data_IF_947718133888
#
_entry.id   IF_947718133888
#
_cell.length_a   1.000
_cell.length_b   1.000
_cell.length_c   1.000
_cell.angle_alpha   90.00
_cell.angle_beta   90.00
_cell.angle_gamma   90.00
#
_symmetry.space_group_name_H-M   'P 1'
#
loop_
_entity.id
_entity.type
_entity.pdbx_description
1 polymer ?
#
# COMPACT_ATOMS: atom_id res chain seq x y z
N UNK A 1 -12.58 -16.29 25.15
CA UNK A 1 -13.55 -15.14 25.66
C UNK A 1 -14.04 -14.36 24.64
N UNK A 2 -15.16 -14.44 24.86
CA UNK A 2 -15.86 -13.72 23.98
C UNK A 2 -15.70 -12.15 23.82
N UNK A 3 -15.12 -11.91 22.66
CA UNK A 3 -14.80 -10.73 22.29
C UNK A 3 -16.16 -9.61 22.17
N UNK A 4 -15.97 -8.69 23.28
CA UNK A 4 -17.34 -7.86 23.37
C UNK A 4 -17.36 -6.99 21.78
N UNK A 5 -18.21 -7.05 21.32
CA UNK A 5 -19.29 -6.41 20.39
C UNK A 5 -18.79 -5.49 20.39
N UNK A 6 -17.85 -5.03 18.98
CA UNK A 6 -17.43 -3.82 18.85
C UNK A 6 -18.83 -2.47 18.51
N UNK A 7 -18.54 -1.69 19.40
CA UNK A 7 -19.56 -0.38 18.68
C UNK A 7 -18.67 0.19 18.10
N UNK A 8 -19.13 0.76 16.40
CA UNK A 8 -18.75 1.49 15.60
C UNK A 8 -19.60 2.92 15.64
N UNK A 9 -18.96 4.06 16.29
CA UNK A 9 -19.49 5.67 16.00
C UNK A 9 -19.56 6.17 14.70
N UNK A 10 -20.46 5.96 13.51
CA UNK A 10 -20.53 6.82 12.40
C UNK A 10 -20.36 8.48 12.45
N UNK A 11 -20.84 9.18 13.49
CA UNK A 11 -21.38 10.28 13.53
C UNK A 11 -20.01 10.87 13.52
N UNK A 12 -19.45 11.82 12.32
CA UNK A 12 -18.24 12.85 12.43
C UNK A 12 -16.89 11.48 12.17
N UNK A 13 -17.32 10.88 11.29
CA UNK A 13 -16.22 9.70 11.39
C UNK A 13 -14.84 10.20 10.31
N UNK A 14 -15.89 10.77 8.99
CA UNK A 14 -14.80 11.67 8.27
C UNK A 14 -13.97 12.53 8.59
N UNK A 15 -14.36 13.51 9.83
CA UNK A 15 -13.32 14.33 10.43
C UNK A 15 -12.17 14.00 11.64
N UNK A 16 -12.36 12.12 11.22
CA UNK A 16 -11.20 11.30 12.17
C UNK A 16 -10.17 10.99 11.13
N UNK A 17 -10.13 11.45 10.33
CA UNK A 17 -8.86 11.06 9.19
C UNK A 17 -7.54 11.80 10.02
N UNK A 18 -6.64 10.81 9.38
CA UNK A 18 -5.09 11.15 9.94
C UNK A 18 -4.69 10.99 8.38
N UNK A 19 -3.89 12.12 7.89
CA UNK A 19 -2.98 12.00 7.17
C UNK A 19 -1.43 11.29 7.45
N UNK A 20 -1.08 10.47 6.27
CA UNK A 20 0.01 9.71 5.99
C UNK A 20 1.30 10.69 5.77
N UNK A 21 2.38 10.66 6.26
CA UNK A 21 3.73 11.76 5.99
C UNK A 21 4.29 10.98 5.08
N UNK A 22 4.12 10.99 3.86
CA UNK A 22 4.15 10.13 2.46
C UNK A 22 4.61 11.24 0.99
N UNK A 23 5.17 10.96 0.99
CA UNK A 23 5.93 11.89 -0.45
C UNK A 23 4.72 12.08 -1.40
N UNK A 24 4.62 13.76 -2.11
CA UNK A 24 3.59 13.56 -3.28
C UNK A 24 3.80 12.89 -4.44
N UNK A 25 2.67 11.85 -4.82
CA UNK A 25 2.79 11.12 -5.88
C UNK A 25 1.43 10.40 -6.25
N UNK A 26 0.97 9.29 -6.76
CA UNK A 26 -0.40 8.68 -6.68
C UNK A 26 -0.21 7.65 -6.15
N UNK A 27 -1.09 7.53 -5.61
CA UNK A 27 -1.39 6.24 -4.66
C UNK A 27 -2.88 5.43 -4.75
N UNK A 28 -2.54 4.05 -4.78
CA UNK A 28 -3.39 3.34 -4.87
C UNK A 28 -3.47 1.78 -4.29
N UNK A 29 -4.81 1.22 -3.90
CA UNK A 29 -4.97 -0.41 -3.88
C UNK A 29 -4.29 -0.20 -2.25
N UNK A 30 -4.80 0.39 -1.86
CA UNK A 30 -4.68 0.31 0.09
C UNK A 30 -5.28 -0.45 0.48
N UNK A 31 -4.21 -1.20 1.57
CA UNK A 31 -4.74 -2.58 2.28
C UNK A 31 -4.12 -2.60 3.52
N UNK A 32 -4.62 -3.04 4.54
CA UNK A 32 -4.24 -3.75 5.95
C UNK A 32 -3.62 -5.05 5.86
N UNK A 33 -2.23 -4.96 6.94
CA UNK A 33 -1.89 -6.34 6.47
C UNK A 33 -1.23 -6.61 8.43
N UNK A 34 -1.22 -7.82 8.25
CA UNK A 34 -0.93 -8.36 9.58
C UNK A 34 0.30 -7.61 10.75
N UNK A 35 -0.18 -7.84 11.82
CA UNK A 35 0.98 -6.54 12.48
C UNK A 35 1.14 -5.31 12.49
N UNK A 36 -0.41 -4.35 11.63
CA UNK A 36 -0.44 -3.43 12.42
C UNK A 36 -0.02 -2.17 11.64
N UNK A 37 0.32 -2.80 9.99
CA UNK A 37 0.95 -2.32 9.21
C UNK A 37 -0.38 -1.92 7.66
N UNK A 38 0.22 -1.14 6.71
CA UNK A 38 -0.73 -0.96 5.55
C UNK A 38 0.42 -1.41 4.20
N UNK A 39 -0.30 -1.30 3.25
CA UNK A 39 0.45 -1.35 1.90
C UNK A 39 -0.45 -0.74 0.91
N UNK A 40 0.29 -0.46 0.09
CA UNK A 40 -0.34 0.31 -1.48
C UNK A 40 0.93 0.27 -2.54
N UNK A 41 0.38 0.76 -3.44
CA UNK A 41 0.97 0.93 -4.84
C UNK A 41 1.54 2.58 -5.26
N UNK A 42 2.49 2.69 -5.10
CA UNK A 42 2.74 4.62 -4.95
C UNK A 42 3.56 4.18 -6.52
N UNK A 43 2.92 5.46 -7.45
CA UNK A 43 3.06 5.15 -8.99
C UNK A 43 4.32 6.56 -9.33
N UNK A 44 4.96 6.58 -10.16
CA UNK A 44 5.77 7.13 -10.75
C UNK A 44 5.34 8.86 -11.01
N UNK A 45 5.59 9.96 -11.03
CA UNK A 45 5.31 11.05 -11.31
C UNK A 45 5.69 11.28 -12.82
N UNK A 46 4.91 11.42 -13.74
CA UNK A 46 5.14 11.53 -15.23
C UNK A 46 4.68 12.97 -15.55
N UNK A 47 5.55 13.09 -16.27
CA UNK A 47 4.80 14.58 -17.01
C UNK A 47 5.83 15.93 -16.95
N UNK A 48 5.11 16.96 -17.60
CA UNK A 48 5.97 18.23 -17.16
C UNK A 48 5.32 18.70 -16.59
N UNK A 49 6.00 19.99 -15.52
CA UNK A 49 5.53 20.81 -14.24
C UNK A 49 4.33 21.45 -14.90
N UNK A 50 3.40 20.97 -14.00
CA UNK A 50 1.87 21.69 -14.36
C UNK A 50 0.69 20.47 -14.48
N UNK A 51 1.15 19.37 -15.55
CA UNK A 51 0.41 18.38 -16.06
C UNK A 51 0.32 17.06 -15.00
N UNK A 52 1.19 16.80 -14.27
CA UNK A 52 1.47 15.82 -13.96
C UNK A 52 0.31 15.05 -12.99
N UNK A 53 -0.50 15.73 -12.73
CA UNK A 53 -1.47 15.65 -11.12
C UNK A 53 -2.87 15.90 -12.15
N UNK A 54 -3.26 16.24 -13.32
CA UNK A 54 -4.29 16.59 -14.18
C UNK A 54 -5.33 15.49 -14.19
N UNK A 55 -4.96 14.28 -14.15
CA UNK A 55 -5.44 13.41 -14.00
C UNK A 55 -5.26 12.27 -13.09
N UNK A 56 -6.05 11.61 -12.09
CA UNK A 56 -5.78 11.25 -11.05
C UNK A 56 -5.70 9.55 -10.94
N UNK A 57 -6.53 9.31 -12.47
CA UNK A 57 -6.72 8.26 -12.79
C UNK A 57 -5.48 7.92 -14.26
N UNK A 58 -4.68 8.63 -14.38
CA UNK A 58 -3.40 8.48 -15.15
C UNK A 58 -2.64 7.67 -14.63
N UNK A 59 -2.52 6.39 -14.39
CA UNK A 59 -1.33 5.57 -13.66
C UNK A 59 -0.59 5.18 -14.67
N UNK A 60 0.35 6.05 -15.12
CA UNK A 60 1.04 5.92 -16.28
C UNK A 60 2.81 5.41 -15.47
N UNK A 61 3.25 4.51 -16.25
CA UNK A 61 4.51 3.80 -16.02
C UNK A 61 4.53 2.08 -14.75
N UNK A 62 5.12 2.29 -14.12
CA UNK A 62 5.07 0.79 -12.95
C UNK A 62 5.12 1.13 -11.57
N UNK A 63 4.16 0.94 -10.60
CA UNK A 63 3.88 1.62 -9.50
C UNK A 63 5.30 0.82 -8.60
N UNK A 64 5.79 1.30 -7.33
CA UNK A 64 6.15 0.31 -6.00
C UNK A 64 5.58 -0.31 -5.33
N UNK A 65 5.40 -1.13 -4.64
CA UNK A 65 4.72 -1.80 -3.53
C UNK A 65 5.56 -1.43 -2.53
N UNK A 66 4.54 -0.16 -1.76
CA UNK A 66 5.24 0.00 0.01
C UNK A 66 4.18 -0.50 1.18
N UNK A 67 4.90 -0.84 1.97
CA UNK A 67 4.90 -1.05 3.01
C UNK A 67 5.07 0.17 4.70
N UNK A 68 3.72 0.56 4.97
CA UNK A 68 3.90 1.77 6.13
C UNK A 68 3.33 1.04 7.73
N UNK A 69 4.62 1.00 8.10
CA UNK A 69 4.08 0.54 9.87
C UNK A 69 3.86 1.53 10.18
N UNK A 70 2.36 1.81 10.95
CA UNK A 70 1.76 3.22 11.56
C UNK A 70 2.56 3.27 13.20
N UNK A 71 2.64 2.01 13.34
CA UNK A 71 3.35 2.44 14.95
C UNK A 71 4.73 3.22 15.01
N UNK A 72 5.47 3.14 13.57
CA UNK A 72 6.96 3.30 13.80
C UNK A 72 6.73 4.77 13.06
N UNK A 73 5.56 4.87 11.84
CA UNK A 73 5.22 6.02 11.68
C UNK A 73 6.53 5.62 10.16
N UNK A 74 6.66 4.86 9.77
CA UNK A 74 7.99 4.33 8.70
C UNK A 74 7.43 3.88 7.64
N UNK A 75 8.01 3.72 6.42
CA UNK A 75 7.85 3.66 5.30
C UNK A 75 8.68 2.66 4.68
N UNK A 76 8.79 1.25 4.32
CA UNK A 76 9.45 0.63 3.55
C UNK A 76 9.44 0.03 1.97
N UNK A 77 9.69 0.27 1.31
CA UNK A 77 9.75 -0.16 -0.14
C UNK A 77 9.84 -2.02 -0.06
N UNK A 78 8.74 -2.68 -0.64
CA UNK A 78 8.87 -4.23 -0.73
C UNK A 78 9.08 -5.00 -2.37
N UNK A 79 8.71 -3.82 -2.97
CA UNK A 79 8.56 -4.24 -4.27
C UNK A 79 8.90 -3.04 -4.78
N UNK A 80 9.97 -3.15 -6.41
CA UNK A 80 10.05 -1.93 -6.82
C UNK A 80 9.47 -1.33 -8.18
N UNK A 81 9.15 -2.53 -8.84
CA UNK A 81 8.25 -2.12 -9.68
C UNK A 81 7.51 -3.81 -10.17
N UNK A 82 6.31 -3.94 -9.96
CA UNK A 82 5.14 -4.47 -10.53
C UNK A 82 4.03 -3.78 -10.88
N UNK A 83 2.60 -5.13 -11.42
CA UNK A 83 1.61 -5.06 -12.75
C UNK A 83 0.70 -5.05 -11.35
N UNK A 84 0.99 -5.38 -10.25
CA UNK A 84 -0.33 -5.36 -8.60
C UNK A 84 -0.37 -6.18 -7.62
N UNK A 85 -0.60 -6.81 -6.81
CA UNK A 85 -0.43 -7.44 -5.54
C UNK A 85 -2.21 -7.62 -4.56
N UNK A 86 -2.15 -8.99 -4.68
CA UNK A 86 -3.46 -9.28 -3.31
C UNK A 86 -2.66 -10.11 -2.24
N UNK A 87 -3.49 -9.49 -1.43
CA UNK A 87 -3.01 -9.81 0.32
C UNK A 87 -3.82 -11.53 0.54
N UNK A 88 -3.02 -12.15 1.57
CA UNK A 88 -3.71 -13.11 2.44
C UNK A 88 -4.64 -12.95 2.68
N UNK A 89 -5.41 -14.76 3.14
CA UNK A 89 -6.57 -13.87 4.17
C UNK A 89 -6.19 -14.01 5.64
N UNK A 90 -5.18 -14.20 6.06
CA UNK A 90 -4.69 -13.93 7.56
C UNK A 90 -3.76 -12.79 7.22
N UNK A 91 -3.59 -12.08 6.17
CA UNK A 91 -2.93 -10.92 6.20
C UNK A 91 -1.61 -10.67 6.07
N UNK A 92 -0.63 -11.86 6.33
CA UNK A 92 0.65 -12.00 6.58
C UNK A 92 1.50 -12.03 5.15
N UNK A 93 0.95 -12.24 3.85
CA UNK A 93 1.98 -12.45 3.03
C UNK A 93 1.33 -11.82 1.50
N UNK A 94 1.76 -11.38 0.85
CA UNK A 94 1.43 -11.01 -0.65
C UNK A 94 1.54 -11.62 -1.38
N UNK A 95 0.80 -11.95 -2.79
CA UNK A 95 0.71 -12.08 -3.37
C UNK A 95 1.10 -11.16 -4.68
N UNK A 96 2.49 -11.06 -5.30
CA UNK A 96 2.83 -9.78 -6.62
C UNK A 96 2.38 -10.35 -7.60
N UNK A 97 2.23 -9.76 -8.78
CA UNK A 97 2.55 -10.25 -9.80
C UNK A 97 3.69 -8.99 -10.85
N UNK A 98 4.21 -9.47 -11.40
CA UNK A 98 5.43 -8.56 -12.65
C UNK A 98 5.77 -9.37 -13.97
N UNK A 99 5.09 -8.62 -14.71
CA UNK A 99 5.06 -9.16 -16.16
C UNK A 99 4.98 -10.69 -16.44
N UNK A 100 3.85 -11.09 -15.69
CA UNK A 100 3.21 -12.38 -15.89
C UNK A 100 4.01 -13.41 -15.06
N UNK A 101 4.81 -12.46 -14.52
CA UNK A 101 5.25 -13.57 -13.24
C UNK A 101 4.93 -14.01 -11.87
N UNK A 102 3.97 -14.80 -11.06
CA UNK A 102 3.90 -14.36 -9.57
C UNK A 102 4.84 -15.42 -8.48
N UNK A 103 4.85 -13.93 -7.75
CA UNK A 103 5.35 -14.30 -6.42
C UNK A 103 4.75 -13.97 -5.18
N UNK A 104 4.86 -14.64 -4.19
CA UNK A 104 4.49 -14.90 -2.70
C UNK A 104 5.71 -14.09 -1.60
N UNK A 105 5.56 -12.63 -1.01
CA UNK A 105 6.47 -12.03 -0.54
C UNK A 105 6.02 -12.12 1.19
N UNK A 106 6.79 -11.81 2.34
CA UNK A 106 5.98 -11.09 3.74
C UNK A 106 5.48 -10.17 2.71
N UNK A 107 4.00 -9.50 3.77
CA UNK A 107 3.74 -8.54 3.99
C UNK A 107 4.39 -6.92 4.32
N UNK A 108 5.34 -7.52 5.28
CA UNK A 108 5.44 -6.66 6.56
C UNK A 108 7.70 -6.00 6.30
N UNK A 109 8.06 -7.22 5.30
CA UNK A 109 9.22 -7.29 5.40
C UNK A 109 9.77 -7.41 4.03
N UNK A 110 10.94 -6.65 3.33
CA UNK A 110 11.30 -6.97 2.06
C UNK A 110 12.12 -8.39 2.22
N UNK A 111 11.39 -8.97 0.93
CA UNK A 111 11.45 -10.37 0.61
C UNK A 111 13.28 -10.38 0.41
N UNK A 112 13.67 -11.28 0.43
CA UNK A 112 15.02 -11.74 -0.08
C UNK A 112 14.85 -12.26 -1.63
N UNK A 113 15.17 -10.69 -1.81
CA UNK A 113 15.71 -10.75 -3.70
C UNK A 113 16.88 -11.35 -3.74
N UNK A 114 17.37 -12.34 -3.43
CA UNK A 114 18.54 -13.44 -4.16
C UNK A 114 17.95 -14.23 -5.45
N UNK A 115 18.32 -13.63 -6.42
CA UNK A 115 17.85 -14.81 -7.55
C UNK A 115 19.35 -14.58 -8.88
#
# INVERSE_FOLDING_TARGET
>A
GEGSTVMVEFEGLESRVTPFPVSASKYSALAPVSGGGLVWLRWPISGALGETFANPADMSGRPTLEHFNIAKARRTELVDHLDWFAVSGDASRLVVMDDGELRAVPAAEPGDTDS
#
